data_IF_686306471433
#
_entry.id   IF_686306471433
#
_cell.length_a   1.000
_cell.length_b   1.000
_cell.length_c   1.000
_cell.angle_alpha   90.00
_cell.angle_beta   90.00
_cell.angle_gamma   90.00
#
_symmetry.space_group_name_H-M   'P 1'
#
loop_
_entity.id
_entity.type
_entity.pdbx_description
1 polymer ?
#
# COMPACT_ATOMS: atom_id res chain seq x y z
N UNK A 1 52.07 -43.03 -2.02
CA UNK A 1 50.74 -42.55 -2.41
C UNK A 1 49.75 -42.60 -1.07
N UNK A 2 49.32 -44.33 -0.52
CA UNK A 2 48.18 -44.12 0.76
C UNK A 2 48.52 -43.10 1.80
N UNK A 3 50.26 -43.32 2.08
CA UNK A 3 50.47 -42.72 3.58
C UNK A 3 50.17 -40.92 3.16
N UNK A 4 50.35 -40.15 2.08
CA UNK A 4 49.96 -38.82 2.29
C UNK A 4 48.58 -38.52 1.80
N UNK A 5 47.90 -39.75 1.74
CA UNK A 5 46.64 -39.47 1.43
C UNK A 5 45.67 -39.43 3.03
N UNK A 6 46.42 -40.02 3.98
CA UNK A 6 46.50 -40.22 5.20
C UNK A 6 46.30 -39.13 5.94
N UNK A 7 47.82 -38.63 6.05
CA UNK A 7 48.20 -37.20 6.05
C UNK A 7 47.00 -35.85 6.18
N UNK A 8 46.37 -36.09 4.50
CA UNK A 8 45.43 -34.87 4.46
C UNK A 8 44.20 -34.96 4.84
N UNK A 9 43.41 -36.32 4.66
CA UNK A 9 42.60 -36.58 6.01
C UNK A 9 42.55 -36.06 7.48
N UNK A 10 43.50 -36.18 7.96
CA UNK A 10 43.49 -35.99 9.09
C UNK A 10 44.07 -34.14 9.34
N UNK A 11 44.59 -33.07 8.34
CA UNK A 11 44.49 -31.95 8.42
C UNK A 11 43.14 -31.22 7.93
N UNK A 12 42.27 -32.08 7.16
CA UNK A 12 40.96 -31.70 7.36
C UNK A 12 39.93 -31.82 8.54
N UNK A 13 40.34 -32.94 9.15
CA UNK A 13 39.17 -33.13 10.44
C UNK A 13 39.53 -31.67 11.54
N UNK A 14 40.44 -31.11 11.28
CA UNK A 14 40.94 -29.59 12.15
C UNK A 14 40.39 -28.40 12.26
N UNK A 15 39.59 -28.34 11.03
CA UNK A 15 38.88 -27.32 10.53
C UNK A 15 37.34 -27.15 10.90
N UNK A 16 36.94 -27.81 11.84
CA UNK A 16 35.75 -27.37 12.24
C UNK A 16 35.66 -26.38 13.63
N UNK A 17 35.80 -25.13 12.91
CA UNK A 17 35.63 -23.68 13.89
C UNK A 17 34.03 -24.02 13.71
N UNK A 18 33.93 -24.89 15.64
CA UNK A 18 32.69 -24.73 16.32
C UNK A 18 32.22 -22.99 16.27
N UNK A 19 31.33 -22.27 15.58
CA UNK A 19 31.35 -20.90 16.39
C UNK A 19 30.67 -21.60 17.36
N UNK A 20 31.41 -21.06 18.15
CA UNK A 20 30.67 -21.01 19.82
C UNK A 20 29.10 -19.69 19.32
N UNK A 21 27.95 -20.05 19.81
CA UNK A 21 27.12 -19.31 19.73
C UNK A 21 27.82 -18.46 20.94
N UNK A 22 28.28 -16.94 21.10
CA UNK A 22 28.00 -16.82 22.55
C UNK A 22 27.14 -16.32 23.56
N UNK A 23 26.70 -16.76 23.98
CA UNK A 23 25.74 -17.09 24.57
C UNK A 23 25.82 -15.76 25.72
N UNK A 24 24.65 -14.85 25.83
CA UNK A 24 24.69 -13.76 26.89
C UNK A 24 23.77 -14.16 28.18
N UNK A 25 24.87 -13.87 28.90
CA UNK A 25 24.14 -14.39 30.40
C UNK A 25 23.93 -13.37 31.04
N UNK A 26 23.53 -12.22 31.02
CA UNK A 26 23.12 -11.20 31.24
C UNK A 26 21.39 -11.36 31.69
N UNK A 27 21.13 -11.54 33.09
CA UNK A 27 19.99 -11.32 33.34
C UNK A 27 18.83 -10.02 32.49
N UNK A 28 17.55 -10.67 31.84
CA UNK A 28 17.14 -9.88 30.59
C UNK A 28 15.40 -10.28 30.73
N UNK A 29 15.19 -9.01 30.60
CA UNK A 29 13.73 -8.93 29.91
C UNK A 29 13.21 -8.93 28.37
N UNK A 30 12.80 -9.73 27.37
CA UNK A 30 12.15 -9.75 26.44
C UNK A 30 10.77 -9.00 26.37
N UNK A 31 10.20 -7.96 25.81
CA UNK A 31 8.91 -7.42 25.61
C UNK A 31 8.38 -6.87 24.15
N UNK A 32 7.39 -6.96 23.86
CA UNK A 32 7.14 -6.28 22.97
C UNK A 32 6.09 -5.48 23.46
N UNK A 33 5.64 -4.17 22.60
CA UNK A 33 5.07 -2.98 22.40
C UNK A 33 4.65 -2.87 21.26
N UNK A 34 3.32 -2.11 21.15
CA UNK A 34 2.41 -1.63 20.03
C UNK A 34 1.90 -0.41 20.34
N UNK A 35 1.32 -0.05 18.64
CA UNK A 35 1.26 1.58 18.78
C UNK A 35 -0.10 1.42 17.44
N UNK A 36 -1.08 2.05 17.77
CA UNK A 36 -1.94 1.26 16.66
C UNK A 36 -2.25 3.25 16.29
N UNK A 37 -3.18 3.56 15.33
CA UNK A 37 -4.15 4.87 15.17
C UNK A 37 -4.73 4.42 13.86
N UNK A 38 -6.34 5.14 13.36
CA UNK A 38 -6.52 5.53 12.78
C UNK A 38 -6.60 6.63 11.64
N UNK A 39 -6.51 6.95 10.68
CA UNK A 39 -6.63 8.33 9.88
C UNK A 39 -7.36 8.43 8.83
N UNK A 40 -7.72 9.66 8.81
CA UNK A 40 -9.04 9.58 7.35
C UNK A 40 -7.82 10.39 6.17
N UNK A 41 -8.17 9.42 5.04
CA UNK A 41 -7.31 9.46 3.62
C UNK A 41 -7.54 11.00 3.91
N UNK A 42 -6.07 11.36 2.83
CA UNK A 42 -6.72 12.91 2.13
C UNK A 42 -6.10 12.89 0.60
N UNK A 43 -5.25 11.57 0.22
CA UNK A 43 -5.30 10.99 -1.03
C UNK A 43 -5.99 10.10 -1.55
N UNK A 44 -6.83 10.45 -2.76
CA UNK A 44 -7.37 8.99 -3.79
C UNK A 44 -7.04 9.00 -4.60
N UNK A 45 -6.41 7.58 -5.04
CA UNK A 45 -6.22 7.13 -6.79
C UNK A 45 -7.20 6.61 -7.20
N UNK A 46 -7.78 7.45 -8.28
CA UNK A 46 -8.34 6.84 -9.33
C UNK A 46 -7.82 6.44 -10.39
N UNK A 47 -8.73 5.01 -11.12
CA UNK A 47 -8.10 4.69 -12.34
C UNK A 47 -9.60 4.86 -13.22
N UNK A 48 -9.06 5.41 -13.97
CA UNK A 48 -9.90 5.88 -15.52
C UNK A 48 -9.66 5.08 -16.32
N UNK A 49 -10.01 4.37 -17.09
CA UNK A 49 -10.42 3.90 -18.27
C UNK A 49 -10.79 4.67 -19.69
N UNK A 50 -10.18 4.79 -20.63
CA UNK A 50 -10.86 5.12 -22.15
C UNK A 50 -10.73 4.29 -22.66
N UNK A 51 -11.04 4.19 -23.71
CA UNK A 51 -11.29 3.60 -24.80
C UNK A 51 -12.01 4.23 -26.24
N UNK A 52 -11.22 4.15 -27.41
CA UNK A 52 -12.00 4.27 -28.79
C UNK A 52 -13.29 4.02 -28.79
N UNK A 53 -14.23 4.56 -29.74
CA UNK A 53 -15.18 4.26 -30.30
C UNK A 53 -15.85 4.54 -31.02
N UNK A 54 -16.45 4.58 -32.21
CA UNK A 54 -17.52 4.25 -33.59
C UNK A 54 -18.51 5.46 -33.22
N UNK A 55 -18.19 6.61 -33.72
CA UNK A 55 -19.32 7.72 -33.81
C UNK A 55 -20.68 7.12 -34.97
N UNK A 56 -21.81 6.87 -34.23
CA UNK A 56 -23.03 6.49 -35.40
C UNK A 56 -22.67 5.27 -35.83
N UNK A 57 -21.77 4.20 -35.52
CA UNK A 57 -21.78 2.85 -35.38
C UNK A 57 -20.95 2.91 -37.14
N UNK A 58 -19.87 4.25 -37.53
CA UNK A 58 -19.40 3.98 -38.51
C UNK A 58 -17.97 4.01 -38.31
N UNK A 59 -16.97 3.05 -38.95
CA UNK A 59 -16.35 3.07 -39.21
C UNK A 59 -15.17 3.82 -39.43
N UNK A 60 -15.33 4.61 -40.59
CA UNK A 60 -15.10 5.75 -40.68
C UNK A 60 -14.84 6.98 -39.75
N UNK A 61 -15.86 7.34 -39.04
CA UNK A 61 -15.97 8.25 -37.85
C UNK A 61 -15.32 7.56 -36.33
N UNK A 62 -14.19 7.06 -36.45
CA UNK A 62 -13.83 6.88 -35.01
C UNK A 62 -13.47 8.31 -34.24
N UNK A 63 -13.60 8.19 -32.94
CA UNK A 63 -12.71 8.96 -31.50
C UNK A 63 -11.53 8.15 -31.46
N UNK A 64 -10.43 8.91 -31.67
CA UNK A 64 -9.17 8.21 -31.39
C UNK A 64 -9.24 8.28 -29.74
N UNK A 65 -8.07 7.48 -29.46
CA UNK A 65 -7.71 7.64 -27.96
C UNK A 65 -7.10 8.96 -27.85
N UNK A 66 -6.53 9.48 -28.74
CA UNK A 66 -5.41 10.65 -28.56
C UNK A 66 -6.47 11.93 -28.34
N UNK A 67 -7.84 12.09 -28.66
CA UNK A 67 -8.88 12.85 -28.45
C UNK A 67 -9.16 13.16 -27.45
N UNK A 68 -9.50 12.03 -26.76
CA UNK A 68 -10.15 11.27 -25.41
C UNK A 68 -8.72 11.84 -23.78
N UNK A 69 -7.56 11.26 -24.48
CA UNK A 69 -6.49 11.58 -23.57
C UNK A 69 -6.38 13.43 -23.34
N UNK A 70 -6.21 14.15 -24.62
CA UNK A 70 -6.75 15.40 -24.41
C UNK A 70 -7.72 16.01 -24.06
N UNK A 71 -9.14 15.55 -23.78
CA UNK A 71 -9.77 16.28 -23.26
C UNK A 71 -9.73 15.76 -21.74
N UNK A 72 -9.16 14.52 -21.28
CA UNK A 72 -8.73 14.19 -19.90
C UNK A 72 -7.53 14.88 -19.10
N UNK A 73 -6.61 15.66 -20.12
CA UNK A 73 -5.76 16.36 -19.73
C UNK A 73 -5.88 17.80 -19.81
N UNK A 74 -6.98 18.07 -20.35
CA UNK A 74 -7.36 19.59 -20.58
C UNK A 74 -8.46 19.85 -19.12
N UNK A 75 -9.28 19.03 -19.09
CA UNK A 75 -9.82 18.69 -17.68
C UNK A 75 -9.22 18.63 -16.53
N UNK A 76 -8.34 17.74 -16.20
CA UNK A 76 -7.48 17.83 -14.90
C UNK A 76 -6.92 18.74 -14.90
N UNK A 77 -6.52 19.46 -15.75
CA UNK A 77 -5.50 20.93 -15.65
C UNK A 77 -6.53 22.16 -14.89
N UNK A 78 -7.75 22.02 -15.92
CA UNK A 78 -8.73 23.12 -15.48
C UNK A 78 -9.21 22.90 -14.10
N UNK A 79 -9.54 21.55 -13.17
CA UNK A 79 -9.91 20.91 -12.23
C UNK A 79 -8.66 21.62 -11.60
N UNK A 80 -7.67 22.00 -11.57
CA UNK A 80 -6.28 23.29 -11.04
C UNK A 80 -5.91 21.77 -10.35
N UNK A 81 -5.69 20.47 -10.43
CA UNK A 81 -4.95 19.48 -10.59
C UNK A 81 -3.77 19.52 -11.25
N UNK A 82 -2.33 18.84 -11.12
CA UNK A 82 -1.29 19.15 -11.28
C UNK A 82 -1.04 17.94 -12.28
N UNK A 83 -0.03 18.23 -13.65
CA UNK A 83 -0.34 16.96 -14.27
C UNK A 83 0.61 16.10 -13.97
N UNK A 84 1.45 16.20 -13.02
CA UNK A 84 1.87 14.98 -12.18
C UNK A 84 1.29 13.68 -11.61
N UNK A 85 0.10 14.53 -11.00
CA UNK A 85 -0.97 13.81 -10.56
C UNK A 85 -1.54 12.61 -11.59
N UNK A 86 -1.59 13.46 -12.94
CA UNK A 86 -2.04 11.96 -13.87
C UNK A 86 -1.07 11.51 -14.53
N UNK A 87 -1.28 9.60 -13.97
CA UNK A 87 -0.50 9.18 -14.78
C UNK A 87 -0.91 7.65 -15.53
N UNK A 88 0.31 7.17 -16.51
CA UNK A 88 -0.28 6.24 -16.95
C UNK A 88 -0.02 5.21 -16.39
N UNK A 89 -1.07 4.38 -16.49
CA UNK A 89 -1.32 3.08 -15.56
C UNK A 89 -0.92 1.72 -16.36
N UNK A 90 -1.50 1.87 -17.62
CA UNK A 90 -1.58 0.60 -18.34
C UNK A 90 -2.29 1.19 -19.99
N UNK A 91 -1.40 0.36 -20.78
CA UNK A 91 -1.80 0.48 -22.34
C UNK A 91 -2.03 -1.14 -23.19
N UNK A 92 -3.46 -0.99 -23.46
CA UNK A 92 -3.32 -1.78 -24.00
C UNK A 92 -4.31 -1.72 -25.49
N UNK A 93 -4.40 -2.68 -26.75
CA UNK A 93 -5.50 -2.83 -27.51
C UNK A 93 -5.85 -3.77 -27.76
N UNK A 94 -7.51 -3.62 -27.22
CA UNK A 94 -8.44 -4.96 -28.18
C UNK A 94 -8.41 -5.08 -29.27
N UNK A 95 -7.97 -6.41 -29.78
CA UNK A 95 -8.58 -7.04 -30.83
C UNK A 95 -9.72 -7.85 -30.75
N UNK A 96 -10.49 -7.65 -30.69
CA UNK A 96 -11.91 -8.65 -31.20
C UNK A 96 -11.17 -9.66 -32.25
N UNK A 97 -10.76 -10.25 -32.85
CA UNK A 97 -10.86 -11.82 -33.44
C UNK A 97 -9.13 -12.30 -33.70
N UNK A 98 -9.58 -13.53 -33.55
CA UNK A 98 -8.56 -14.65 -34.05
C UNK A 98 -8.69 -14.45 -35.59
N UNK A 99 -7.44 -14.64 -36.01
CA UNK A 99 -7.38 -14.53 -37.44
C UNK A 99 -7.69 -13.34 -38.46
N UNK A 100 -6.22 -13.07 -39.05
CA UNK A 100 -6.08 -12.59 -40.32
C UNK A 100 -7.28 -11.62 -40.94
N UNK A 101 -7.40 -10.27 -40.93
CA UNK A 101 -7.54 -9.37 -41.43
C UNK A 101 -7.43 -8.13 -40.05
N UNK A 102 -7.26 -6.93 -40.95
CA UNK A 102 -7.10 -5.32 -40.48
C UNK A 102 -8.89 -5.26 -39.89
N UNK A 103 -8.91 -5.73 -38.60
CA UNK A 103 -10.37 -5.30 -38.60
C UNK A 103 -10.97 -3.75 -38.38
N UNK A 104 -11.90 -3.36 -38.89
CA UNK A 104 -12.06 -2.31 -38.75
C UNK A 104 -12.65 -1.33 -37.51
N UNK A 105 -12.68 -2.52 -36.79
CA UNK A 105 -13.85 -2.54 -35.43
C UNK A 105 -12.41 -2.19 -34.11
N UNK A 106 -11.30 -2.19 -34.58
CA UNK A 106 -9.97 -2.33 -33.40
C UNK A 106 -10.17 -1.04 -32.75
N UNK A 107 -9.98 -1.18 -31.62
CA UNK A 107 -10.41 0.41 -30.54
C UNK A 107 -9.46 0.09 -29.60
N UNK A 108 -8.50 1.15 -29.14
CA UNK A 108 -7.46 1.17 -28.39
C UNK A 108 -8.55 1.78 -27.13
N UNK A 109 -7.59 1.16 -26.15
CA UNK A 109 -7.56 1.39 -24.65
C UNK A 109 -6.32 1.79 -23.73
N UNK A 110 -6.87 3.08 -22.72
CA UNK A 110 -5.66 3.23 -22.04
C UNK A 110 -5.87 3.59 -20.61
N UNK A 111 -4.84 3.53 -20.01
CA UNK A 111 -5.56 3.54 -18.03
C UNK A 111 -4.66 4.72 -17.87
N UNK A 112 -5.49 5.30 -17.18
CA UNK A 112 -4.38 6.20 -16.46
C UNK A 112 -5.41 6.20 -14.35
N UNK A 113 -4.13 6.35 -13.69
CA UNK A 113 -3.96 6.38 -12.20
C UNK A 113 -4.32 8.65 -12.10
N UNK A 114 -5.44 8.72 -11.57
CA UNK A 114 -5.48 10.37 -11.15
C UNK A 114 -5.47 10.27 -9.50
N UNK A 115 -4.31 11.25 -9.22
CA UNK A 115 -4.13 11.59 -7.71
C UNK A 115 -5.07 13.09 -7.07
N UNK A 116 -6.14 12.35 -6.54
CA UNK A 116 -7.24 13.69 -5.77
C UNK A 116 -6.96 13.57 -4.48
N UNK A 117 -7.36 14.90 -4.12
CA UNK A 117 -7.90 14.98 -2.43
C UNK A 117 -9.18 15.40 -2.43
N UNK A 118 -10.38 15.47 -3.63
CA UNK A 118 -11.51 15.78 -3.38
C UNK A 118 -11.99 15.45 -4.67
N UNK A 119 -13.37 14.35 -4.81
CA UNK A 119 -14.03 13.77 -5.59
C UNK A 119 -14.86 14.93 -6.19
N UNK A 120 -15.53 16.08 -5.82
CA UNK A 120 -15.88 16.85 -6.53
C UNK A 120 -15.02 17.07 -7.86
N UNK A 121 -13.90 17.23 -7.82
CA UNK A 121 -12.97 18.01 -8.70
C UNK A 121 -12.77 16.94 -9.69
N UNK A 122 -13.04 15.30 -9.26
CA UNK A 122 -13.08 14.15 -10.28
C UNK A 122 -14.48 14.29 -10.83
N UNK A 123 -15.73 14.02 -10.25
CA UNK A 123 -16.67 14.64 -11.15
C UNK A 123 -16.65 15.55 -12.05
N UNK A 124 -16.05 17.08 -11.38
CA UNK A 124 -15.86 18.02 -13.01
C UNK A 124 -15.11 17.39 -14.13
N UNK A 125 -13.84 16.30 -14.28
CA UNK A 125 -12.77 16.13 -14.83
C UNK A 125 -13.83 15.36 -16.44
N UNK A 126 -14.35 14.52 -15.06
CA UNK A 126 -15.68 12.87 -15.20
C UNK A 126 -16.42 13.69 -16.65
N UNK A 127 -16.88 15.00 -16.04
CA UNK A 127 -18.12 15.62 -16.46
C UNK A 127 -17.78 16.31 -18.23
N UNK A 128 -16.64 16.35 -17.90
CA UNK A 128 -15.44 17.12 -19.12
C UNK A 128 -15.39 16.36 -20.28
N UNK A 129 -15.35 14.74 -19.85
CA UNK A 129 -15.04 13.98 -21.24
C UNK A 129 -15.89 13.23 -21.49
N UNK A 130 -16.08 12.95 -22.83
CA UNK A 130 -17.18 12.26 -23.74
C UNK A 130 -17.34 11.30 -22.96
N UNK A 131 -18.47 10.92 -22.61
CA UNK A 131 -18.80 10.01 -21.83
C UNK A 131 -19.12 8.15 -22.68
N UNK A 132 -19.01 8.24 -24.01
CA UNK A 132 -18.50 6.85 -24.43
C UNK A 132 -17.52 6.83 -24.81
N UNK A 133 -16.51 7.75 -24.34
CA UNK A 133 -15.18 7.37 -24.13
C UNK A 133 -14.56 6.96 -23.01
N UNK A 134 -15.44 6.75 -22.30
CA UNK A 134 -15.21 6.18 -20.76
C UNK A 134 -15.46 4.81 -20.91
N UNK A 135 -14.77 3.98 -20.29
CA UNK A 135 -14.50 2.56 -20.20
C UNK A 135 -15.20 1.93 -18.66
N UNK A 136 -15.06 2.88 -17.96
CA UNK A 136 -14.76 2.72 -16.86
C UNK A 136 -13.81 3.47 -15.62
N UNK A 137 -14.51 3.61 -14.44
CA UNK A 137 -13.43 4.54 -13.34
C UNK A 137 -13.71 4.23 -12.29
N UNK A 138 -12.81 3.40 -11.59
CA UNK A 138 -12.86 2.83 -9.95
C UNK A 138 -11.88 3.58 -8.82
N UNK A 139 -12.18 3.63 -7.60
CA UNK A 139 -11.09 3.67 -6.25
C UNK A 139 -10.19 2.79 -6.78
N UNK A 140 -8.86 3.06 -6.97
CA UNK A 140 -7.54 1.93 -6.54
C UNK A 140 -7.23 1.87 -5.13
N UNK A 141 -6.94 3.12 -4.83
CA UNK A 141 -6.52 3.03 -3.14
C UNK A 141 -6.54 4.30 -2.77
N UNK A 142 -6.47 4.26 -1.68
CA UNK A 142 -6.50 5.44 -0.58
C UNK A 142 -5.34 5.62 0.09
N UNK A 143 -4.87 6.45 0.54
CA UNK A 143 -3.45 6.86 1.08
C UNK A 143 -3.53 8.71 1.94
N UNK A 144 -2.26 8.82 2.33
CA UNK A 144 -2.53 9.51 3.44
C UNK A 144 -1.30 10.61 3.00
N UNK A 145 -1.17 11.97 2.77
CA UNK A 145 0.14 12.79 2.56
C UNK A 145 1.17 12.49 3.83
N UNK A 146 0.97 12.52 5.04
CA UNK A 146 2.03 12.63 6.33
C UNK A 146 1.93 11.45 6.55
N UNK A 147 1.83 9.95 5.78
CA UNK A 147 2.09 8.42 6.56
C UNK A 147 3.16 8.44 7.04
N UNK A 148 4.52 8.63 6.57
CA UNK A 148 5.17 8.30 6.70
C UNK A 148 5.92 8.71 8.02
N UNK A 149 5.34 10.24 8.00
CA UNK A 149 5.70 10.74 9.47
C UNK A 149 4.53 10.20 10.50
N UNK A 150 3.44 9.88 10.27
CA UNK A 150 2.59 8.98 11.17
C UNK A 150 3.55 7.32 11.61
N UNK A 151 4.10 6.96 10.52
CA UNK A 151 4.55 5.80 10.69
C UNK A 151 5.91 5.84 12.09
N UNK A 152 6.73 7.04 11.72
CA UNK A 152 8.06 6.93 12.70
C UNK A 152 7.37 7.27 13.65
N UNK A 153 6.39 8.36 13.94
CA UNK A 153 5.31 8.62 15.49
C UNK A 153 5.27 7.41 16.07
N UNK A 154 4.32 5.84 15.27
CA UNK A 154 3.74 4.89 15.69
C UNK A 154 4.57 4.00 16.49
N UNK A 155 6.14 3.86 15.74
CA UNK A 155 7.14 2.96 15.59
C UNK A 155 7.95 3.37 17.13
N UNK A 156 8.18 4.81 17.31
CA UNK A 156 8.40 5.11 18.48
C UNK A 156 7.07 5.45 19.76
N UNK A 157 6.14 5.50 19.65
CA UNK A 157 5.45 5.12 20.86
C UNK A 157 5.07 3.82 20.86
N UNK A 158 5.26 2.26 20.06
CA UNK A 158 5.61 1.10 20.45
C UNK A 158 6.26 0.75 20.67
N UNK A 159 7.72 1.42 20.77
CA UNK A 159 8.95 1.15 21.49
C UNK A 159 8.60 1.69 22.90
N UNK A 160 8.62 3.01 23.32
CA UNK A 160 7.90 3.32 24.70
C UNK A 160 6.99 2.40 25.32
N UNK A 161 6.04 1.97 24.62
CA UNK A 161 5.26 1.50 25.23
C UNK A 161 5.91 -0.20 25.26
N UNK A 162 6.67 -0.68 24.26
CA UNK A 162 7.69 -1.49 25.30
C UNK A 162 8.75 -1.26 26.98
N UNK A 163 9.01 0.00 26.05
CA UNK A 163 9.70 0.34 27.93
C UNK A 163 9.24 0.21 28.57
N UNK A 164 7.69 0.80 29.02
CA UNK A 164 7.12 0.69 30.22
C UNK A 164 6.44 -0.60 30.39
N UNK A 165 6.20 -1.53 29.65
CA UNK A 165 5.97 -2.86 29.88
C UNK A 165 7.26 -3.39 30.60
N UNK A 166 8.36 -3.13 30.19
CA UNK A 166 9.29 -3.99 30.98
C UNK A 166 9.66 -3.31 32.66
N UNK A 167 9.92 -1.78 32.18
CA UNK A 167 9.36 -1.07 33.87
C UNK A 167 8.64 -1.61 35.00
N UNK A 168 7.15 -1.47 34.55
CA UNK A 168 6.38 -2.24 35.38
C UNK A 168 6.77 -3.89 35.93
N UNK A 169 7.20 -4.39 34.78
CA UNK A 169 7.11 -6.12 35.25
C UNK A 169 8.47 -6.22 36.07
N UNK A 170 9.83 -5.76 35.85
CA UNK A 170 11.12 -5.92 36.51
C UNK A 170 11.01 -5.00 37.93
N UNK A 171 10.14 -3.95 37.86
CA UNK A 171 9.71 -3.43 39.21
C UNK A 171 9.00 -4.36 40.27
N UNK A 172 7.94 -4.93 39.54
CA UNK A 172 7.15 -5.67 40.06
C UNK A 172 8.04 -6.91 41.27
N UNK A 173 9.14 -7.46 40.58
CA UNK A 173 10.02 -8.10 40.94
C UNK A 173 10.85 -7.86 41.99
N UNK A 174 10.64 -6.37 42.43
CA UNK A 174 12.06 -5.90 43.40
C UNK A 174 13.36 -5.43 42.24
N UNK A 175 13.49 -5.83 41.56
CA UNK A 175 14.44 -5.50 40.51
C UNK A 175 14.02 -3.94 39.55
N UNK A 176 15.18 -3.58 39.05
CA UNK A 176 15.39 -2.37 37.92
C UNK A 176 15.25 -2.35 36.43
N UNK A 177 15.29 -1.76 35.98
CA UNK A 177 14.99 -1.64 34.66
C UNK A 177 16.87 -1.28 33.91
N UNK A 178 17.22 -1.95 33.03
CA UNK A 178 18.48 -1.50 32.78
C UNK A 178 18.78 -1.30 31.26
N UNK A 179 19.72 -1.17 30.79
CA UNK A 179 19.89 -0.40 29.38
C UNK A 179 19.43 -1.70 28.00
N UNK A 180 19.11 -0.76 27.44
CA UNK A 180 18.55 -1.24 25.95
C UNK A 180 19.67 -2.84 25.33
N UNK A 181 19.09 -3.73 25.18
CA UNK A 181 20.23 -4.79 24.60
C UNK A 181 20.23 -5.02 22.92
N UNK A 182 18.92 -4.76 22.51
CA UNK A 182 18.45 -5.45 21.57
C UNK A 182 17.42 -4.94 20.86
N UNK A 183 16.62 -3.93 19.89
CA UNK A 183 14.91 -3.41 19.36
C UNK A 183 15.54 -4.12 18.33
N UNK A 184 14.01 -4.86 17.83
CA UNK A 184 14.04 -5.63 16.52
C UNK A 184 13.02 -4.57 15.90
N UNK A 185 12.57 -3.70 15.28
CA UNK A 185 11.29 -3.68 14.39
C UNK A 185 10.87 -4.46 13.56
N UNK A 186 9.64 -4.71 13.95
CA UNK A 186 8.81 -5.51 13.63
C UNK A 186 7.97 -5.25 12.30
N UNK A 187 8.86 -4.20 11.32
CA UNK A 187 8.54 -4.02 10.28
C UNK A 187 6.99 -3.26 10.17
N UNK A 188 7.27 -2.57 8.55
CA UNK A 188 5.78 -2.41 8.51
C UNK A 188 5.07 -3.37 7.75
N UNK A 189 4.25 -3.79 9.00
CA UNK A 189 3.42 -4.60 8.96
C UNK A 189 1.86 -4.45 8.18
N UNK A 190 1.72 -4.99 6.53
CA UNK A 190 1.10 -4.18 5.64
C UNK A 190 -0.55 -3.69 6.27
N UNK A 191 -0.46 -2.35 6.03
CA UNK A 191 -1.21 -1.66 5.98
C UNK A 191 -2.62 -2.53 5.11
N UNK A 192 -3.36 -3.00 5.75
CA UNK A 192 -4.82 -4.13 5.04
C UNK A 192 -5.28 -3.36 5.20
N UNK A 193 -6.29 -2.78 4.51
CA UNK A 193 -7.66 -1.90 4.30
C UNK A 193 -8.68 -2.63 4.61
N UNK A 194 -8.96 -2.84 5.95
CA UNK A 194 -10.46 -3.70 7.03
C UNK A 194 -11.53 -3.46 5.82
N UNK A 195 -11.48 -4.29 4.94
CA UNK A 195 -12.72 -3.73 4.11
C UNK A 195 -14.06 -4.68 5.34
N UNK A 196 -14.73 -4.01 5.64
CA UNK A 196 -15.96 -3.53 6.32
C UNK A 196 -16.61 -4.60 5.46
N UNK A 197 -17.19 -5.58 5.48
CA UNK A 197 -18.42 -6.09 4.43
C UNK A 197 -19.65 -5.59 4.66
N UNK A 198 -19.74 -4.78 4.00
CA UNK A 198 -20.97 -4.09 3.96
C UNK A 198 -22.47 -5.61 3.19
N UNK A 199 -22.17 -6.22 3.61
CA UNK A 199 -23.40 -7.45 3.10
C UNK A 199 -24.13 -7.38 4.48
N UNK A 200 -24.46 -7.05 5.40
CA UNK A 200 -25.41 -7.29 6.62
C UNK A 200 -26.22 -6.17 7.31
N UNK A 201 -26.15 -4.78 6.24
CA UNK A 201 -27.17 -4.25 6.18
C UNK A 201 -28.21 -3.28 5.43
N UNK A 202 -28.58 -4.15 4.27
CA UNK A 202 -29.44 -3.92 3.33
C UNK A 202 -31.01 -4.52 4.01
N UNK A 203 -31.43 -4.75 5.05
CA UNK A 203 -33.12 -4.69 5.99
C UNK A 203 -31.97 -4.17 7.20
N UNK A 204 -33.44 -3.21 7.45
CA UNK A 204 -33.78 -2.19 8.44
C UNK A 204 -32.96 -0.92 8.26
N UNK A 205 -33.44 0.02 7.66
CA UNK A 205 -34.22 1.57 8.07
C UNK A 205 -34.37 2.35 7.24
N UNK A 206 -34.86 2.27 6.65
CA UNK A 206 -36.03 3.87 6.23
C UNK A 206 -35.38 4.87 7.19
N UNK A 207 -34.63 6.09 6.52
CA UNK A 207 -34.53 7.35 7.16
C UNK A 207 -33.26 8.06 6.33
N UNK A 208 -33.43 8.43 5.29
CA UNK A 208 -32.06 9.01 4.24
C UNK A 208 -31.87 10.09 4.67
N UNK A 209 -30.91 10.38 5.85
CA UNK A 209 -29.89 11.21 6.12
C UNK A 209 -29.12 11.24 4.90
N UNK A 210 -28.16 12.14 4.77
CA UNK A 210 -27.54 12.44 3.53
C UNK A 210 -26.69 11.13 3.89
N UNK A 211 -25.97 10.57 2.47
CA UNK A 211 -24.88 9.59 3.27
C UNK A 211 -24.07 10.67 2.82
N UNK A 212 -23.48 10.59 4.53
CA UNK A 212 -21.60 11.77 4.38
C UNK A 212 -21.25 9.93 3.66
N UNK A 213 -20.52 10.27 2.71
CA UNK A 213 -19.61 9.31 2.37
C UNK A 213 -18.24 9.32 2.98
N UNK A 214 -18.49 8.31 4.18
CA UNK A 214 -17.10 8.26 4.56
C UNK A 214 -16.07 7.60 4.71
N UNK A 215 -15.17 8.57 4.20
CA UNK A 215 -13.77 7.69 3.17
C UNK A 215 -13.26 6.49 4.57
N UNK A 216 -12.93 5.29 3.93
CA UNK A 216 -12.36 4.36 4.51
C UNK A 216 -11.16 4.89 5.18
N UNK A 217 -10.96 4.88 6.79
CA UNK A 217 -10.24 5.36 7.64
C UNK A 217 -8.88 4.35 7.18
N UNK A 218 -8.14 4.61 7.06
CA UNK A 218 -6.63 4.29 6.99
C UNK A 218 -6.07 3.51 8.53
N UNK A 219 -6.04 2.20 8.76
CA UNK A 219 -5.45 1.69 9.89
C UNK A 219 -3.98 1.34 9.71
N UNK A 220 -3.12 1.88 11.07
CA UNK A 220 -1.54 1.44 11.03
C UNK A 220 -1.31 0.96 12.57
N UNK A 221 -0.57 0.14 12.02
CA UNK A 221 -0.20 -0.70 13.67
C UNK A 221 0.92 -0.99 13.43
N UNK A 222 1.99 -0.55 14.58
CA UNK A 222 2.97 -1.42 14.75
C UNK A 222 3.45 -2.00 15.79
N UNK A 223 4.28 -2.64 16.00
CA UNK A 223 5.29 -3.88 16.81
C UNK A 223 6.54 -3.48 16.58
N UNK A 224 6.77 -3.25 18.05
CA UNK A 224 8.37 -3.65 18.21
C UNK A 224 8.82 -3.90 19.52
N UNK A 225 9.80 -4.97 18.97
CA UNK A 225 10.26 -6.11 20.34
C UNK A 225 11.73 -5.17 21.14
N UNK A 226 11.63 -5.21 21.91
CA UNK A 226 12.89 -5.08 22.94
C UNK A 226 13.14 -5.64 23.94
N UNK A 227 14.70 -5.70 23.89
CA UNK A 227 15.21 -6.57 25.04
C UNK A 227 15.88 -5.73 25.94
N UNK A 228 15.44 -5.85 27.15
CA UNK A 228 16.23 -4.51 28.16
C UNK A 228 16.88 -5.63 29.33
N UNK A 229 18.31 -5.08 29.82
CA UNK A 229 18.53 -5.90 31.03
C UNK A 229 18.10 -5.27 32.22
N UNK A 230 18.49 -6.42 33.52
CA UNK A 230 17.67 -6.36 34.62
C UNK A 230 18.80 -5.99 35.38
N UNK A 231 18.54 -5.05 36.31
CA UNK A 231 19.45 -4.42 37.40
C UNK A 231 18.67 -5.04 38.60
#
# INVERSE_FOLDING_TARGET
MKKLIAIALVAFLGLSTVQAQQVDLRRKINVSGTAETEVIPDIIYIGISLKEYLKDNNSKKKVEITDLENQLFAAVQKAGIAKENLTVSNLSSWNYTTEKKKNPDFLASKQYRLKVSDLNKFNEIIASIDPKGIANTNIESYDYSKIESLKRDLKIKALLAAKEKATYMVEALGDKLGNVIDIQDGGDNAIQPVYRNYMLKAEMSDAAAPAEIDFKKIKLNFSVNAVFEIK
#
